data_IF_213942425650
#
_entry.id   IF_213942425650
#
_cell.length_a   1.000
_cell.length_b   1.000
_cell.length_c   1.000
_cell.angle_alpha   90.00
_cell.angle_beta   90.00
_cell.angle_gamma   90.00
#
_symmetry.space_group_name_H-M   'P 1'
#
loop_
_entity.id
_entity.type
_entity.pdbx_description
1 polymer ?
2 non-polymer ?
3 water ?
#
# COMPACT_ATOMS: atom_id res chain seq x y z
N UNK A 2 10.21 1.13 -24.59
CA UNK A 2 11.56 1.07 -24.02
C UNK A 2 11.84 -0.32 -23.44
N UNK A 3 13.10 -0.61 -23.17
CA UNK A 3 13.46 -1.85 -22.49
C UNK A 3 12.90 -1.83 -21.09
N UNK A 4 12.14 -2.87 -20.73
CA UNK A 4 11.59 -3.00 -19.38
C UNK A 4 12.71 -3.05 -18.37
N UNK A 5 12.46 -2.49 -17.21
CA UNK A 5 13.38 -2.59 -16.10
C UNK A 5 13.62 -4.06 -15.80
N UNK A 6 14.76 -4.37 -15.18
CA UNK A 6 15.09 -5.72 -14.81
C UNK A 6 14.06 -6.25 -13.82
N UNK A 7 13.76 -5.49 -12.79
CA UNK A 7 12.81 -5.93 -11.78
C UNK A 7 11.44 -5.37 -12.01
N UNK A 8 10.45 -6.25 -11.97
CA UNK A 8 9.07 -5.83 -11.96
C UNK A 8 8.83 -5.00 -10.68
N UNK A 9 7.87 -4.09 -10.72
CA UNK A 9 7.58 -3.27 -9.55
C UNK A 9 6.80 -4.04 -8.49
N UNK A 10 7.47 -4.43 -7.42
CA UNK A 10 6.81 -5.08 -6.30
C UNK A 10 5.86 -4.07 -5.66
N UNK A 11 6.26 -2.81 -5.71
CA UNK A 11 5.46 -1.71 -5.19
C UNK A 11 4.03 -1.71 -5.78
N UNK A 12 3.95 -1.70 -7.11
CA UNK A 12 2.67 -1.70 -7.79
C UNK A 12 1.90 -3.00 -7.44
N UNK A 13 2.61 -4.12 -7.33
CA UNK A 13 1.98 -5.36 -6.95
C UNK A 13 1.34 -5.30 -5.57
N UNK A 14 2.06 -4.69 -4.62
CA UNK A 14 1.58 -4.50 -3.26
C UNK A 14 0.37 -3.55 -3.23
N UNK A 15 0.42 -2.52 -4.06
CA UNK A 15 -0.64 -1.53 -4.10
C UNK A 15 -1.94 -2.08 -4.70
N UNK A 16 -1.79 -2.88 -5.75
CA UNK A 16 -2.96 -3.47 -6.40
C UNK A 16 -3.58 -4.54 -5.51
N UNK A 17 -2.75 -5.28 -4.80
CA UNK A 17 -3.23 -6.32 -3.91
C UNK A 17 -4.04 -5.75 -2.74
N UNK A 18 -3.56 -4.66 -2.14
CA UNK A 18 -4.26 -4.11 -1.01
C UNK A 18 -5.54 -3.44 -1.50
N UNK A 19 -5.47 -2.79 -2.66
CA UNK A 19 -6.67 -2.15 -3.23
C UNK A 19 -7.76 -3.18 -3.57
N UNK A 20 -7.38 -4.37 -4.01
CA UNK A 20 -8.37 -5.43 -4.24
C UNK A 20 -9.01 -5.88 -2.90
N UNK A 21 -8.24 -5.87 -1.82
CA UNK A 21 -8.82 -6.19 -0.52
C UNK A 21 -9.78 -5.05 -0.08
N UNK A 23 -11.65 -2.97 -1.87
CA UNK A 23 -12.96 -2.91 -2.51
C UNK A 23 -13.89 -3.94 -1.88
N UNK A 24 -13.35 -5.07 -1.41
CA UNK A 24 -14.14 -6.04 -0.64
C UNK A 24 -14.46 -5.52 0.75
N UNK A 25 -13.60 -4.68 1.32
CA UNK A 25 -13.76 -4.28 2.72
C UNK A 25 -14.43 -2.91 2.85
N UNK A 26 -14.44 -2.15 1.77
CA UNK A 26 -15.01 -0.81 1.78
C UNK A 26 -16.48 -0.76 2.23
N UNK A 27 -17.35 -1.65 1.71
CA UNK A 27 -18.73 -1.53 2.16
C UNK A 27 -18.89 -1.89 3.64
N UNK A 28 -18.11 -2.85 4.13
CA UNK A 28 -18.12 -3.25 5.54
C UNK A 28 -17.72 -2.10 6.44
N UNK A 29 -16.66 -1.40 6.06
CA UNK A 29 -16.13 -0.28 6.82
C UNK A 29 -17.08 0.91 6.76
N UNK A 30 -17.72 1.10 5.62
CA UNK A 30 -18.62 2.23 5.45
C UNK A 30 -19.83 2.10 6.34
N UNK A 31 -20.37 0.89 6.38
CA UNK A 31 -21.55 0.59 7.19
C UNK A 31 -21.29 0.71 8.69
N UNK A 32 -20.08 0.40 9.10
CA UNK A 32 -19.76 0.54 10.52
C UNK A 32 -19.29 1.96 10.85
N UNK A 33 -19.33 2.83 9.84
CA UNK A 33 -18.85 4.21 9.92
C UNK A 33 -17.37 4.33 10.26
N UNK A 34 -16.53 3.47 9.67
CA UNK A 34 -15.09 3.43 9.93
C UNK A 34 -14.29 3.65 8.65
N UNK A 35 -13.26 4.50 8.67
CA UNK A 35 -12.41 4.68 7.49
C UNK A 35 -11.32 3.63 7.42
N UNK A 36 -10.65 3.60 6.27
CA UNK A 36 -9.55 2.68 6.03
C UNK A 36 -8.42 2.88 7.05
N UNK A 37 -8.01 4.13 7.25
CA UNK A 37 -6.98 4.45 8.22
C UNK A 37 -7.44 4.08 9.63
N UNK A 38 -8.70 4.35 9.95
CA UNK A 38 -9.20 4.07 11.30
C UNK A 38 -9.14 2.58 11.62
N UNK A 39 -9.48 1.75 10.64
CA UNK A 39 -9.51 0.31 10.82
C UNK A 39 -8.08 -0.25 10.97
N UNK A 40 -7.12 0.31 10.24
CA UNK A 40 -5.74 -0.13 10.39
C UNK A 40 -5.34 0.03 11.85
N UNK A 41 -5.70 1.17 12.42
CA UNK A 41 -5.42 1.46 13.81
C UNK A 41 -6.17 0.52 14.75
N UNK A 42 -7.46 0.37 14.52
CA UNK A 42 -8.31 -0.46 15.36
C UNK A 42 -7.82 -1.91 15.38
N UNK A 43 -7.51 -2.44 14.21
CA UNK A 43 -7.05 -3.81 14.14
C UNK A 43 -5.72 -3.95 14.88
N UNK A 44 -4.79 -3.04 14.62
CA UNK A 44 -3.47 -3.11 15.24
C UNK A 44 -3.52 -2.98 16.76
N UNK A 45 -4.38 -2.10 17.28
CA UNK A 45 -4.50 -1.98 18.73
C UNK A 45 -5.13 -3.26 19.29
N UNK A 46 -6.11 -3.81 18.59
CA UNK A 46 -6.75 -5.03 19.05
C UNK A 46 -5.75 -6.19 19.08
N UNK A 47 -4.95 -6.32 18.03
CA UNK A 47 -4.10 -7.48 17.87
C UNK A 47 -2.79 -7.40 18.64
N UNK A 48 -2.34 -6.19 18.96
CA UNK A 48 -1.12 -5.99 19.74
C UNK A 48 -1.44 -5.68 21.19
N UNK A 49 -2.70 -5.47 21.50
CA UNK A 49 -3.06 -5.12 22.87
C UNK A 49 -2.94 -3.63 23.10
N UNK A 50 -1.73 -3.11 22.84
CA UNK A 50 -1.44 -1.69 22.93
C UNK A 50 -0.23 -1.32 22.04
N UNK A 51 -0.20 -0.10 21.52
CA UNK A 51 0.98 0.42 20.83
C UNK A 51 1.27 1.86 21.29
N UNK A 52 2.55 2.22 21.39
CA UNK A 52 2.84 3.60 21.70
C UNK A 52 2.64 4.41 20.42
N UNK A 53 2.42 5.72 20.58
CA UNK A 53 2.09 6.61 19.46
C UNK A 53 3.03 6.45 18.29
N UNK A 54 4.32 6.43 18.57
CA UNK A 54 5.31 6.27 17.52
C UNK A 54 5.20 4.91 16.80
N UNK A 55 5.15 3.81 17.55
CA UNK A 55 4.99 2.49 16.92
C UNK A 55 3.68 2.38 16.13
N UNK A 56 2.60 2.98 16.65
CA UNK A 56 1.32 2.98 15.95
C UNK A 56 1.42 3.65 14.59
N UNK A 57 2.14 4.78 14.51
CA UNK A 57 2.30 5.47 13.24
C UNK A 57 3.08 4.63 12.22
N UNK A 58 4.15 3.98 12.68
CA UNK A 58 4.95 3.16 11.78
C UNK A 58 4.19 1.95 11.25
N UNK A 59 3.50 1.25 12.15
CA UNK A 59 2.81 0.02 11.79
C UNK A 59 1.50 0.24 11.04
N UNK A 60 0.78 1.33 11.36
CA UNK A 60 -0.45 1.65 10.64
C UNK A 60 -0.13 2.44 9.37
N UNK A 61 1.12 2.88 9.25
CA UNK A 61 1.58 3.69 8.12
C UNK A 61 0.75 4.95 7.94
N UNK A 62 0.67 5.74 9.01
CA UNK A 62 -0.04 7.01 8.99
C UNK A 62 0.89 8.15 9.42
N UNK A 63 0.89 9.25 8.66
CA UNK A 63 1.72 10.41 9.01
C UNK A 63 1.34 10.91 10.41
N UNK A 64 2.34 11.31 11.19
CA UNK A 64 2.14 11.53 12.62
C UNK A 64 1.09 12.58 13.02
N UNK A 65 1.13 13.78 12.41
CA UNK A 65 0.09 14.74 12.79
C UNK A 65 -1.31 14.27 12.42
N UNK A 66 -1.43 13.55 11.31
CA UNK A 66 -2.71 13.03 10.88
C UNK A 66 -3.24 11.95 11.86
N UNK A 67 -2.33 11.17 12.43
CA UNK A 67 -2.65 10.12 13.40
C UNK A 67 -3.21 10.70 14.70
N UNK A 68 -2.64 11.81 15.11
CA UNK A 68 -3.09 12.51 16.30
C UNK A 68 -4.54 12.94 16.15
N UNK A 69 -4.85 13.50 14.98
CA UNK A 69 -6.20 13.95 14.69
C UNK A 69 -7.15 12.78 14.68
N UNK A 70 -6.74 11.68 14.05
CA UNK A 70 -7.54 10.48 14.02
C UNK A 70 -7.76 9.93 15.43
N UNK A 71 -6.69 9.88 16.22
CA UNK A 71 -6.76 9.38 17.59
C UNK A 71 -7.68 10.23 18.45
N UNK A 72 -7.52 11.55 18.39
CA UNK A 72 -8.38 12.48 19.08
C UNK A 72 -9.85 12.16 18.83
N UNK A 73 -10.18 11.91 17.57
CA UNK A 73 -11.56 11.64 17.20
C UNK A 73 -12.03 10.30 17.71
N UNK A 74 -11.16 9.28 17.66
CA UNK A 74 -11.49 7.94 18.16
C UNK A 74 -11.65 7.93 19.68
N UNK A 75 -10.92 8.79 20.39
CA UNK A 75 -11.10 8.92 21.84
C UNK A 75 -12.43 9.59 22.17
N UNK A 76 -12.74 10.68 21.47
CA UNK A 76 -14.00 11.38 21.73
C UNK A 76 -15.17 10.46 21.47
N UNK A 77 -14.99 9.54 20.52
CA UNK A 77 -16.00 8.55 20.19
C UNK A 77 -16.03 7.40 21.19
N UNK A 78 -15.07 7.39 22.12
CA UNK A 78 -15.02 6.39 23.16
C UNK A 78 -14.44 5.07 22.71
N UNK A 79 -13.72 5.06 21.60
CA UNK A 79 -13.21 3.81 21.05
C UNK A 79 -11.77 3.58 21.46
N UNK A 80 -11.05 4.66 21.73
CA UNK A 80 -9.63 4.56 22.06
C UNK A 80 -9.32 5.33 23.35
N UNK A 81 -8.49 4.72 24.19
CA UNK A 81 -8.03 5.32 25.42
C UNK A 81 -6.51 5.45 25.42
N UNK A 82 -6.00 6.53 26.00
CA UNK A 82 -4.55 6.68 26.24
C UNK A 82 -4.04 6.01 27.53
N UNK A 83 -2.90 5.35 27.41
CA UNK A 83 -2.18 4.75 28.54
C UNK A 83 -0.84 5.44 28.80
N UNK A 84 -0.61 5.88 30.03
CA UNK A 84 0.67 6.53 30.31
C UNK A 84 1.57 5.59 31.09
N UNK A 85 2.84 5.49 30.68
CA UNK A 85 3.77 4.58 31.37
C UNK A 85 4.51 5.30 32.48
N UNK A 86 4.80 4.60 33.57
CA UNK A 86 5.39 5.24 34.73
C UNK A 86 6.89 5.47 34.56
N UNK A 87 7.44 5.03 33.43
CA UNK A 87 8.89 5.14 33.26
C UNK A 87 9.29 6.00 32.07
N UNK A 88 8.31 6.66 31.47
CA UNK A 88 8.57 7.60 30.39
C UNK A 88 7.54 8.72 30.32
N UNK A 89 8.01 9.94 30.53
CA UNK A 89 7.16 11.10 30.72
C UNK A 89 6.48 11.60 29.44
N UNK A 90 7.04 11.31 28.28
CA UNK A 90 6.51 11.88 27.04
C UNK A 90 5.74 10.84 26.21
N UNK A 91 6.16 9.59 26.37
CA UNK A 91 5.67 8.47 25.60
C UNK A 91 4.22 8.12 25.93
N UNK A 92 3.41 7.95 24.90
CA UNK A 92 1.97 7.69 25.04
C UNK A 92 1.60 6.36 24.40
N UNK A 93 0.91 5.50 25.15
CA UNK A 93 0.42 4.23 24.62
C UNK A 93 -1.07 4.37 24.27
N UNK A 94 -1.54 3.58 23.30
CA UNK A 94 -2.93 3.61 22.86
C UNK A 94 -3.52 2.21 22.94
N UNK A 95 -4.79 2.12 23.30
CA UNK A 95 -5.47 0.85 23.47
C UNK A 95 -6.96 1.04 23.17
N UNK A 96 -7.63 -0.02 22.76
CA UNK A 96 -9.07 0.03 22.56
C UNK A 96 -9.78 0.01 23.92
N UNK A 97 -10.92 0.68 23.96
CA UNK A 97 -11.83 0.65 25.10
C UNK A 97 -12.70 -0.59 24.97
N UNK A 98 -13.67 -0.72 25.87
CA UNK A 98 -14.64 -1.79 25.76
C UNK A 98 -15.41 -1.64 24.46
N UNK A 99 -15.82 -0.41 24.17
CA UNK A 99 -16.57 -0.12 22.95
C UNK A 99 -15.72 -0.42 21.72
N UNK A 100 -14.43 -0.08 21.80
CA UNK A 100 -13.52 -0.32 20.69
C UNK A 100 -13.30 -1.79 20.40
N UNK A 101 -13.18 -2.58 21.45
CA UNK A 101 -12.99 -4.02 21.31
C UNK A 101 -14.20 -4.68 20.64
N UNK A 102 -15.40 -4.35 21.13
CA UNK A 102 -16.65 -4.84 20.54
C UNK A 102 -16.77 -4.47 19.07
N UNK A 103 -16.45 -3.23 18.72
CA UNK A 103 -16.49 -2.79 17.33
C UNK A 103 -15.50 -3.58 16.48
N UNK A 104 -14.33 -3.85 17.03
CA UNK A 104 -13.31 -4.63 16.35
C UNK A 104 -13.78 -6.03 16.02
N UNK A 105 -14.49 -6.64 16.96
CA UNK A 105 -14.94 -8.01 16.81
C UNK A 105 -16.00 -8.12 15.72
N UNK A 106 -16.93 -7.18 15.72
CA UNK A 106 -18.07 -7.26 14.82
C UNK A 106 -17.68 -6.92 13.38
N UNK A 107 -16.69 -6.05 13.24
CA UNK A 107 -16.14 -5.70 11.94
C UNK A 107 -15.10 -6.74 11.56
N UNK A 108 -14.30 -7.14 12.55
CA UNK A 108 -13.26 -8.12 12.33
C UNK A 108 -13.79 -9.42 11.76
N UNK A 109 -14.94 -9.85 12.23
CA UNK A 109 -15.53 -11.10 11.77
C UNK A 109 -16.00 -10.99 10.33
N UNK A 110 -16.51 -9.83 9.96
CA UNK A 110 -16.98 -9.61 8.61
C UNK A 110 -15.83 -9.58 7.61
N UNK A 111 -14.77 -8.88 8.00
CA UNK A 111 -13.56 -8.75 7.21
C UNK A 111 -12.83 -10.08 7.06
N UNK A 112 -12.77 -10.84 8.14
CA UNK A 112 -12.04 -12.10 8.16
C UNK A 112 -12.65 -13.13 7.22
N UNK A 113 -13.89 -12.90 6.80
CA UNK A 113 -14.58 -13.86 5.93
C UNK A 113 -13.87 -13.97 4.57
N UNK A 114 -13.51 -12.83 4.00
CA UNK A 114 -12.74 -12.83 2.75
C UNK A 114 -11.34 -13.41 2.96
N UNK A 115 -10.73 -13.18 4.11
CA UNK A 115 -9.43 -13.78 4.40
C UNK A 115 -9.59 -15.30 4.45
N UNK A 116 -10.67 -15.76 5.07
CA UNK A 116 -10.96 -17.19 5.14
C UNK A 116 -11.22 -17.79 3.77
N UNK A 117 -11.95 -17.06 2.93
CA UNK A 117 -12.28 -17.55 1.60
C UNK A 117 -11.02 -17.72 0.77
N UNK A 118 -10.13 -16.73 0.84
CA UNK A 118 -8.85 -16.80 0.14
C UNK A 118 -8.00 -17.95 0.68
N UNK A 119 -8.04 -18.13 2.00
CA UNK A 119 -7.25 -19.17 2.65
C UNK A 119 -7.72 -20.58 2.34
N UNK A 120 -9.02 -20.74 2.13
CA UNK A 120 -9.55 -22.04 1.76
C UNK A 120 -9.18 -22.37 0.31
N UNK A 121 -8.92 -21.33 -0.47
CA UNK A 121 -8.59 -21.48 -1.88
C UNK A 121 -7.07 -21.56 -2.11
N UNK A 122 -6.33 -20.61 -1.53
CA UNK A 122 -4.88 -20.55 -1.68
C UNK A 122 -4.20 -21.63 -0.86
N UNK A 123 -4.78 -22.00 0.27
CA UNK A 123 -4.14 -22.97 1.15
C UNK A 123 -3.51 -22.27 2.33
N UNK A 124 -3.56 -22.86 3.51
CA UNK A 124 -3.03 -22.24 4.73
C UNK A 124 -1.52 -22.01 4.67
N UNK A 125 -0.81 -22.97 4.09
CA UNK A 125 0.65 -22.92 3.95
C UNK A 125 1.10 -21.72 3.16
N UNK A 126 0.47 -21.50 2.00
CA UNK A 126 0.82 -20.37 1.16
C UNK A 126 0.47 -19.05 1.82
N UNK A 128 0.30 -18.40 5.03
CA UNK A 128 1.33 -18.13 6.03
C UNK A 128 2.58 -17.58 5.39
N UNK A 129 3.00 -18.22 4.31
CA UNK A 129 4.19 -17.80 3.58
C UNK A 129 4.08 -16.35 3.10
N UNK A 130 2.92 -15.98 2.58
CA UNK A 130 2.74 -14.63 2.08
C UNK A 130 2.83 -13.63 3.23
N UNK A 131 2.15 -13.93 4.34
CA UNK A 131 2.23 -13.09 5.53
C UNK A 131 3.64 -12.96 6.08
N UNK A 132 4.41 -14.04 6.02
CA UNK A 132 5.75 -14.01 6.56
C UNK A 132 6.67 -13.21 5.65
N UNK A 133 6.50 -13.34 4.33
CA UNK A 133 7.35 -12.61 3.39
C UNK A 133 7.08 -11.10 3.44
N UNK A 134 5.80 -10.72 3.53
CA UNK A 134 5.43 -9.32 3.69
C UNK A 134 6.08 -8.73 4.94
N UNK A 135 6.04 -9.49 6.04
CA UNK A 135 6.64 -9.06 7.29
C UNK A 135 8.16 -8.96 7.18
N UNK A 136 8.79 -9.85 6.43
CA UNK A 136 10.24 -9.80 6.25
C UNK A 136 10.65 -8.61 5.37
N UNK A 137 9.83 -8.30 4.38
CA UNK A 137 10.09 -7.13 3.56
C UNK A 137 9.84 -5.85 4.35
N UNK A 138 8.82 -5.89 5.18
CA UNK A 138 8.43 -4.74 5.97
C UNK A 138 9.44 -4.44 7.07
N UNK A 139 10.10 -5.47 7.59
CA UNK A 139 11.00 -5.30 8.72
C UNK A 139 12.40 -4.98 8.27
N UNK A 140 12.59 -4.91 6.95
CA UNK A 140 13.85 -4.42 6.41
C UNK A 140 14.08 -3.00 6.88
N UNK A 141 15.23 -2.81 7.54
CA UNK A 141 15.62 -1.55 8.16
C UNK A 141 14.67 -1.22 9.30
N UNK B 9 -3.14 -10.10 9.24
CA UNK B 9 -3.84 -9.18 8.35
C UNK B 9 -3.01 -8.90 7.11
N UNK B 10 -3.43 -9.49 5.99
CA UNK B 10 -2.75 -9.31 4.73
C UNK B 10 -2.78 -7.84 4.35
N UNK B 11 -3.90 -7.18 4.63
CA UNK B 11 -4.08 -5.75 4.37
C UNK B 11 -2.99 -4.90 5.00
N UNK B 12 -2.88 -4.98 6.31
CA UNK B 12 -1.85 -4.28 7.07
C UNK B 12 -0.44 -4.69 6.64
N UNK B 13 -0.24 -5.98 6.42
CA UNK B 13 1.05 -6.48 5.96
C UNK B 13 1.43 -5.90 4.62
N UNK B 14 0.45 -5.76 3.73
CA UNK B 14 0.71 -5.21 2.40
C UNK B 14 1.16 -3.76 2.45
N UNK B 15 0.51 -2.95 3.28
CA UNK B 15 0.86 -1.53 3.37
C UNK B 15 2.21 -1.33 4.07
N UNK B 16 2.53 -2.18 5.04
CA UNK B 16 3.81 -2.11 5.75
C UNK B 16 4.99 -2.48 4.85
N UNK B 17 4.77 -3.49 4.01
CA UNK B 17 5.79 -3.91 3.07
C UNK B 17 6.03 -2.78 2.06
N UNK B 18 4.95 -2.10 1.70
CA UNK B 18 5.03 -0.99 0.74
C UNK B 18 5.75 0.23 1.33
N UNK B 19 5.45 0.53 2.58
CA UNK B 19 6.10 1.67 3.23
C UNK B 19 7.61 1.41 3.35
N UNK B 20 7.97 0.16 3.58
CA UNK B 20 9.38 -0.22 3.66
C UNK B 20 10.10 -0.06 2.31
N UNK B 21 9.41 -0.36 1.21
CA UNK B 21 9.99 -0.18 -0.12
C UNK B 21 10.20 1.28 -0.45
N UNK B 23 10.84 3.75 1.50
CA UNK B 23 12.01 4.32 2.16
C UNK B 23 13.30 3.97 1.42
N UNK B 24 13.31 2.79 0.79
CA UNK B 24 14.45 2.37 0.00
C UNK B 24 14.55 3.12 -1.30
N UNK B 25 13.41 3.51 -1.86
CA UNK B 25 13.42 4.14 -3.19
C UNK B 25 13.22 5.64 -3.17
N UNK B 26 12.80 6.16 -2.02
CA UNK B 26 12.59 7.61 -1.86
C UNK B 26 13.77 8.44 -2.30
N UNK B 27 15.00 8.08 -1.87
CA UNK B 27 16.08 8.97 -2.29
C UNK B 27 16.30 8.98 -3.79
N UNK B 28 16.09 7.85 -4.46
CA UNK B 28 16.22 7.79 -5.90
C UNK B 28 15.17 8.67 -6.58
N UNK B 29 13.91 8.58 -6.16
CA UNK B 29 12.87 9.37 -6.81
C UNK B 29 13.02 10.87 -6.50
N UNK B 30 13.41 11.22 -5.29
CA UNK B 30 13.59 12.63 -4.93
C UNK B 30 14.77 13.28 -5.66
N UNK B 31 15.84 12.53 -5.83
CA UNK B 31 17.00 13.04 -6.54
C UNK B 31 16.58 13.35 -7.97
N UNK B 32 15.62 12.59 -8.48
CA UNK B 32 15.08 12.83 -9.81
C UNK B 32 13.92 13.83 -9.78
N UNK B 33 13.59 14.32 -8.59
CA UNK B 33 12.48 15.24 -8.40
C UNK B 33 11.16 14.67 -8.91
N UNK B 34 10.92 13.39 -8.63
CA UNK B 34 9.71 12.71 -9.07
C UNK B 34 8.99 12.13 -7.85
N UNK B 35 7.66 12.20 -7.84
CA UNK B 35 6.90 11.59 -6.75
C UNK B 35 6.61 10.10 -7.00
N UNK B 36 6.17 9.38 -5.97
CA UNK B 36 5.82 7.96 -6.09
C UNK B 36 4.73 7.75 -7.15
N UNK B 37 3.70 8.58 -7.09
CA UNK B 37 2.58 8.53 -8.02
C UNK B 37 3.01 8.77 -9.46
N UNK B 38 3.88 9.76 -9.66
CA UNK B 38 4.37 10.11 -10.98
C UNK B 38 5.19 8.97 -11.55
N UNK B 39 6.01 8.37 -10.70
CA UNK B 39 6.85 7.27 -11.10
C UNK B 39 6.00 6.03 -11.41
N UNK B 40 4.96 5.84 -10.61
CA UNK B 40 4.03 4.75 -10.81
C UNK B 40 3.40 4.82 -12.20
N UNK B 41 2.98 6.02 -12.58
CA UNK B 41 2.38 6.27 -13.88
C UNK B 41 3.38 6.09 -15.02
N UNK B 42 4.58 6.64 -14.85
CA UNK B 42 5.61 6.50 -15.88
C UNK B 42 5.90 5.01 -16.13
N UNK B 43 6.00 4.21 -15.07
CA UNK B 43 6.27 2.79 -15.23
C UNK B 43 5.14 2.07 -15.97
N UNK B 44 3.90 2.36 -15.59
CA UNK B 44 2.75 1.68 -16.18
C UNK B 44 2.65 1.98 -17.68
N UNK B 45 2.93 3.22 -18.05
CA UNK B 45 2.91 3.63 -19.46
C UNK B 45 4.04 2.99 -20.23
N UNK B 46 5.21 2.95 -19.61
CA UNK B 46 6.39 2.38 -20.23
C UNK B 46 6.18 0.89 -20.51
N UNK B 47 5.56 0.22 -19.56
CA UNK B 47 5.49 -1.23 -19.58
C UNK B 47 4.26 -1.76 -20.33
N UNK B 48 3.26 -0.90 -20.53
CA UNK B 48 2.08 -1.28 -21.30
C UNK B 48 2.06 -0.65 -22.69
N UNK B 49 2.97 0.29 -22.93
CA UNK B 49 3.06 0.97 -24.22
C UNK B 49 2.10 2.13 -24.39
N UNK B 50 0.81 1.83 -24.32
CA UNK B 50 -0.23 2.84 -24.39
C UNK B 50 -1.46 2.34 -23.62
N UNK B 51 -2.07 3.24 -22.85
CA UNK B 51 -3.22 2.89 -22.03
C UNK B 51 -4.31 3.93 -22.07
N UNK B 52 -5.57 3.52 -21.97
CA UNK B 52 -6.61 4.54 -21.81
C UNK B 52 -6.65 5.00 -20.36
N UNK B 53 -7.21 6.19 -20.17
CA UNK B 53 -7.23 6.87 -18.88
C UNK B 53 -7.75 5.98 -17.77
N UNK B 54 -8.86 5.30 -18.05
CA UNK B 54 -9.51 4.45 -17.07
C UNK B 54 -8.62 3.29 -16.62
N UNK B 55 -8.01 2.58 -17.57
CA UNK B 55 -7.11 1.47 -17.26
C UNK B 55 -5.91 1.92 -16.45
N UNK B 56 -5.37 3.08 -16.81
CA UNK B 56 -4.27 3.68 -16.08
C UNK B 56 -4.67 3.94 -14.66
N UNK B 57 -5.88 4.47 -14.49
CA UNK B 57 -6.42 4.81 -13.19
C UNK B 57 -6.49 3.60 -12.30
N UNK B 58 -7.01 2.51 -12.87
CA UNK B 58 -7.19 1.27 -12.14
C UNK B 58 -5.88 0.62 -11.75
N UNK B 59 -4.93 0.57 -12.67
CA UNK B 59 -3.68 -0.12 -12.42
C UNK B 59 -2.79 0.69 -11.48
N UNK B 60 -2.90 2.01 -11.55
CA UNK B 60 -2.11 2.84 -10.67
C UNK B 60 -2.76 2.99 -9.29
N UNK B 61 -4.02 2.57 -9.21
CA UNK B 61 -4.84 2.73 -8.01
C UNK B 61 -4.91 4.20 -7.61
N UNK B 62 -5.28 5.04 -8.57
CA UNK B 62 -5.44 6.47 -8.35
C UNK B 62 -6.81 6.94 -8.82
N UNK B 63 -7.56 7.67 -7.99
CA UNK B 63 -8.86 8.18 -8.40
C UNK B 63 -8.73 9.14 -9.60
N UNK B 64 -9.73 9.12 -10.47
CA UNK B 64 -9.65 9.79 -11.77
C UNK B 64 -9.34 11.28 -11.71
N UNK B 65 -10.03 12.06 -10.85
CA UNK B 65 -9.65 13.47 -10.81
C UNK B 65 -8.22 13.71 -10.35
N UNK B 66 -7.75 12.92 -9.37
CA UNK B 66 -6.39 13.07 -8.91
C UNK B 66 -5.42 12.68 -10.03
N UNK B 67 -5.78 11.67 -10.82
CA UNK B 67 -4.95 11.24 -11.95
C UNK B 67 -4.84 12.32 -13.01
N UNK B 68 -5.94 13.01 -13.25
CA UNK B 68 -5.98 14.11 -14.21
C UNK B 68 -4.96 15.17 -13.85
N UNK B 69 -4.86 15.48 -12.55
CA UNK B 69 -3.90 16.45 -12.08
C UNK B 69 -2.46 16.02 -12.27
N UNK B 70 -2.18 14.77 -11.95
CA UNK B 70 -0.83 14.23 -12.11
C UNK B 70 -0.48 14.19 -13.60
N UNK B 71 -1.44 13.77 -14.42
CA UNK B 71 -1.22 13.69 -15.86
C UNK B 71 -0.95 15.08 -16.43
N UNK B 72 -1.74 16.06 -16.01
CA UNK B 72 -1.54 17.44 -16.42
C UNK B 72 -0.09 17.88 -16.18
N UNK B 73 0.45 17.57 -15.03
CA UNK B 73 1.83 17.98 -14.75
C UNK B 73 2.85 17.17 -15.54
N UNK B 74 2.60 15.88 -15.74
CA UNK B 74 3.53 15.05 -16.51
C UNK B 74 3.56 15.49 -17.97
N UNK B 75 2.42 15.97 -18.49
CA UNK B 75 2.36 16.50 -19.85
C UNK B 75 3.13 17.81 -19.95
N UNK B 76 2.91 18.70 -18.98
CA UNK B 76 3.61 19.98 -18.98
C UNK B 76 5.11 19.78 -18.88
N UNK B 77 5.50 18.71 -18.21
CA UNK B 77 6.92 18.38 -18.08
C UNK B 77 7.46 17.71 -19.35
N UNK B 78 6.56 17.37 -20.28
CA UNK B 78 6.95 16.79 -21.56
C UNK B 78 7.24 15.30 -21.51
N UNK B 79 6.70 14.62 -20.50
CA UNK B 79 6.98 13.20 -20.28
C UNK B 79 5.86 12.32 -20.78
N UNK B 80 4.65 12.88 -20.79
CA UNK B 80 3.45 12.12 -21.16
C UNK B 80 2.64 12.88 -22.18
N UNK B 81 2.11 12.16 -23.17
CA UNK B 81 1.22 12.76 -24.16
C UNK B 81 -0.15 12.09 -24.19
N UNK B 82 -1.18 12.91 -24.34
CA UNK B 82 -2.55 12.47 -24.47
C UNK B 82 -2.69 12.30 -25.96
N UNK B 83 -3.48 11.37 -26.42
CA UNK B 83 -3.65 11.15 -27.84
C UNK B 83 -4.96 11.85 -28.32
N UNK B 84 -4.78 12.97 -29.03
CA UNK B 84 -5.83 13.86 -29.52
C UNK B 84 -5.71 14.20 -31.03
N UNK B 85 -6.81 14.73 -31.72
CA UNK B 85 -8.05 14.92 -30.93
C UNK B 85 -8.89 13.71 -30.66
N UNK B 91 -13.30 8.60 -24.68
CA UNK B 91 -12.19 7.73 -24.29
C UNK B 91 -10.86 8.41 -24.60
N UNK B 92 -9.98 8.45 -23.61
CA UNK B 92 -8.71 9.16 -23.75
C UNK B 92 -7.53 8.22 -23.63
N UNK B 93 -6.60 8.30 -24.58
CA UNK B 93 -5.41 7.46 -24.52
C UNK B 93 -4.17 8.21 -24.07
N UNK B 94 -3.29 7.50 -23.37
CA UNK B 94 -2.06 8.07 -22.82
C UNK B 94 -0.83 7.29 -23.25
N UNK B 95 0.25 8.02 -23.47
CA UNK B 95 1.50 7.43 -23.93
C UNK B 95 2.65 8.28 -23.42
N UNK B 96 3.81 7.66 -23.21
CA UNK B 96 5.01 8.42 -22.87
C UNK B 96 5.59 9.13 -24.09
N UNK B 97 6.24 10.27 -23.86
CA UNK B 97 6.98 10.92 -24.93
C UNK B 97 8.33 10.21 -25.08
N UNK B 98 9.18 10.71 -25.97
CA UNK B 98 10.53 10.15 -26.10
C UNK B 98 11.29 10.39 -24.79
N UNK B 99 11.14 11.60 -24.27
CA UNK B 99 11.79 12.03 -23.03
C UNK B 99 11.29 11.24 -21.83
N UNK B 100 9.99 10.93 -21.83
CA UNK B 100 9.41 10.16 -20.76
C UNK B 100 10.00 8.75 -20.75
N UNK B 101 10.21 8.21 -21.95
CA UNK B 101 10.82 6.91 -22.08
C UNK B 101 12.25 6.94 -21.56
N UNK B 102 12.97 7.97 -21.95
CA UNK B 102 14.35 8.20 -21.50
C UNK B 102 14.43 8.25 -19.98
N UNK B 103 13.50 8.99 -19.38
CA UNK B 103 13.46 9.09 -17.93
C UNK B 103 13.17 7.72 -17.31
N UNK B 104 12.31 6.94 -17.94
CA UNK B 104 12.00 5.60 -17.43
C UNK B 104 13.27 4.74 -17.38
N UNK B 105 14.10 4.86 -18.42
CA UNK B 105 15.34 4.09 -18.51
C UNK B 105 16.42 4.53 -17.50
N UNK B 106 16.59 5.84 -17.33
CA UNK B 106 17.65 6.30 -16.43
C UNK B 106 17.25 6.17 -14.95
N UNK B 107 15.98 6.37 -14.64
CA UNK B 107 15.53 6.18 -13.26
C UNK B 107 15.37 4.69 -13.02
N UNK B 108 14.83 4.01 -14.02
CA UNK B 108 14.60 2.58 -13.94
C UNK B 108 15.86 1.81 -13.60
N UNK B 109 16.99 2.29 -14.11
CA UNK B 109 18.27 1.61 -13.88
C UNK B 109 18.70 1.70 -12.41
N UNK B 110 18.50 2.87 -11.81
CA UNK B 110 18.83 3.05 -10.41
C UNK B 110 17.85 2.25 -9.55
N UNK B 111 16.59 2.22 -9.98
CA UNK B 111 15.56 1.46 -9.28
C UNK B 111 15.91 -0.03 -9.31
N UNK B 112 16.37 -0.54 -10.45
CA UNK B 112 16.74 -1.96 -10.56
C UNK B 112 17.93 -2.29 -9.66
N UNK B 113 18.77 -1.29 -9.47
CA UNK B 113 19.96 -1.42 -8.64
C UNK B 113 19.59 -1.59 -7.19
N UNK B 114 18.64 -0.77 -6.73
CA UNK B 114 18.16 -0.82 -5.34
C UNK B 114 17.39 -2.12 -5.07
N UNK B 115 16.68 -2.61 -6.09
CA UNK B 115 16.04 -3.92 -6.02
C UNK B 115 17.04 -5.07 -5.90
N UNK B 116 18.17 -4.96 -6.62
CA UNK B 116 19.23 -5.96 -6.48
C UNK B 116 19.80 -5.98 -5.06
N UNK B 117 19.92 -4.80 -4.45
CA UNK B 117 20.41 -4.70 -3.08
C UNK B 117 19.42 -5.34 -2.10
N UNK B 118 18.12 -5.02 -2.28
CA UNK B 118 17.07 -5.60 -1.45
C UNK B 118 17.00 -7.11 -1.59
N UNK B 119 17.16 -7.58 -2.82
CA UNK B 119 17.08 -8.99 -3.12
C UNK B 119 18.22 -9.76 -2.47
N UNK B 120 19.34 -9.07 -2.29
CA UNK B 120 20.50 -9.61 -1.61
C UNK B 120 20.27 -9.66 -0.09
N UNK B 121 19.28 -8.92 0.41
CA UNK B 121 19.02 -8.96 1.84
C UNK B 121 18.06 -10.08 2.16
N UNK B 122 16.93 -10.12 1.46
CA UNK B 122 15.95 -11.18 1.66
C UNK B 122 16.32 -12.50 1.00
N UNK B 123 17.00 -12.40 -0.14
CA UNK B 123 17.31 -13.58 -0.94
C UNK B 123 16.43 -13.60 -2.18
N UNK B 124 17.01 -14.03 -3.30
CA UNK B 124 16.30 -14.06 -4.57
C UNK B 124 15.08 -14.95 -4.53
N UNK B 125 15.24 -16.12 -3.91
CA UNK B 125 14.16 -17.09 -3.85
C UNK B 125 12.95 -16.52 -3.12
N UNK B 126 13.19 -15.86 -1.99
CA UNK B 126 12.09 -15.25 -1.23
C UNK B 126 11.42 -14.12 -2.01
N UNK B 128 11.20 -13.96 -5.24
CA UNK B 128 10.46 -14.60 -6.31
C UNK B 128 9.20 -15.24 -5.74
N UNK B 129 9.34 -15.86 -4.57
CA UNK B 129 8.19 -16.42 -3.87
C UNK B 129 7.12 -15.39 -3.59
N UNK B 130 7.53 -14.20 -3.16
CA UNK B 130 6.61 -13.12 -2.83
C UNK B 130 5.87 -12.65 -4.06
N UNK B 131 6.62 -12.46 -5.15
CA UNK B 131 6.08 -12.09 -6.45
C UNK B 131 5.10 -13.14 -6.97
N UNK B 132 5.40 -14.40 -6.72
CA UNK B 132 4.57 -15.47 -7.20
C UNK B 132 3.28 -15.53 -6.40
N UNK B 133 3.39 -15.33 -5.09
CA UNK B 133 2.22 -15.35 -4.21
C UNK B 133 1.30 -14.16 -4.44
N UNK B 134 1.86 -12.97 -4.67
CA UNK B 134 1.06 -11.80 -5.02
C UNK B 134 0.28 -12.05 -6.31
N UNK B 135 0.94 -12.68 -7.27
CA UNK B 135 0.31 -13.00 -8.54
C UNK B 135 -0.80 -14.03 -8.36
N UNK B 136 -0.57 -14.99 -7.46
CA UNK B 136 -1.59 -15.98 -7.15
C UNK B 136 -2.72 -15.34 -6.37
N UNK B 137 -2.39 -14.37 -5.52
CA UNK B 137 -3.40 -13.66 -4.74
C UNK B 137 -4.34 -12.88 -5.65
N UNK B 138 -3.78 -12.28 -6.69
CA UNK B 138 -4.56 -11.46 -7.60
C UNK B 138 -5.51 -12.34 -8.41
N UNK B 139 -5.11 -13.58 -8.66
CA UNK B 139 -5.92 -14.45 -9.51
C UNK B 139 -6.98 -15.15 -8.67
N UNK B 140 -6.73 -15.27 -7.37
CA UNK B 140 -7.78 -15.75 -6.46
C UNK B 140 -8.87 -14.69 -6.32
N UNK B 141 -8.46 -13.43 -6.17
CA UNK B 141 -9.42 -12.33 -5.99
C UNK B 141 -10.46 -12.26 -7.11
N UNK B 142 -10.02 -12.43 -8.35
CA UNK B 142 -10.94 -12.45 -9.48
C UNK B 142 -11.85 -13.65 -9.42
N UNK B 143 -11.26 -14.82 -9.17
CA UNK B 143 -12.02 -16.07 -9.12
C UNK B 143 -13.15 -16.02 -8.08
N UNK B 144 -12.85 -15.46 -6.91
CA UNK B 144 -13.85 -15.37 -5.83
C UNK B 144 -15.02 -14.47 -6.23
N UNK B 145 -14.74 -13.48 -7.08
CA UNK B 145 -15.74 -12.52 -7.51
C UNK B 145 -16.45 -12.90 -8.82
#
# INVERSE_FOLDING_TARGET
>A
XPTQSKHASINIGLIQAREALXTQFRPILNQANITDQQWRIIRLLAENGTLDFQDLANQACILRPSLTGILTRLEKAGLVVRLKPSNDQRRVFLKLTAEGEKLYEEIGEEVDERYDAIEEVLGREKXLLLKDLLAELAKIEDALNS
>B
XPTQSKHASINIGLIQAREALXTQFRPILNQANITDQQWRIIRLLAENGTLDFQDLANQACILRPSLTGILTRLEKAGLVVRLKPSNDQRRVFLKLTAEGEKLYEEIGEEVDERYDAIEEVLGREKXLLLKDLLAELAKIEDALNS
#
